data_IF_394799124466
#
_entry.id   IF_394799124466
#
_cell.length_a   1.000
_cell.length_b   1.000
_cell.length_c   1.000
_cell.angle_alpha   90.00
_cell.angle_beta   90.00
_cell.angle_gamma   90.00
#
_symmetry.space_group_name_H-M   'P 1'
#
loop_
_entity.id
_entity.type
_entity.pdbx_description
1 polymer ?
#
# COMPACT_ATOMS: atom_id res chain seq x y z
N UNK A 1 -17.32 16.24 7.14
CA UNK A 1 -18.31 16.37 5.95
C UNK A 1 -19.26 15.06 5.70
N UNK A 2 -20.86 15.41 5.52
CA UNK A 2 -21.30 14.25 5.89
C UNK A 2 -21.77 13.73 4.16
N UNK A 3 -21.95 14.46 3.56
CA UNK A 3 -22.35 14.07 1.82
C UNK A 3 -21.52 14.04 0.92
N UNK A 4 -21.49 13.27 -0.30
CA UNK A 4 -20.99 13.59 -1.39
C UNK A 4 -21.41 14.43 -1.86
N UNK A 5 -22.84 15.20 -1.89
CA UNK A 5 -22.39 17.00 -2.70
C UNK A 5 -21.68 17.74 -1.93
N UNK A 6 -21.16 17.60 -0.62
CA UNK A 6 -20.01 18.33 0.07
C UNK A 6 -18.98 18.44 -0.74
N UNK A 7 -18.93 17.01 -0.71
CA UNK A 7 -17.61 16.96 -1.37
C UNK A 7 -17.52 17.00 -3.03
N UNK A 8 -18.39 17.30 -3.98
CA UNK A 8 -18.57 17.45 -5.12
C UNK A 8 -18.52 19.19 -5.28
N UNK A 9 -19.10 20.04 -4.76
CA UNK A 9 -18.54 21.03 -4.42
C UNK A 9 -17.42 21.78 -3.89
N UNK A 10 -16.35 20.92 -2.66
CA UNK A 10 -15.39 21.56 -2.42
C UNK A 10 -14.28 20.92 -3.57
N UNK A 11 -14.46 20.11 -4.49
CA UNK A 11 -13.79 19.17 -5.64
C UNK A 11 -13.82 20.64 -6.49
N UNK A 12 -15.03 20.92 -6.94
CA UNK A 12 -15.36 21.82 -8.33
C UNK A 12 -14.52 23.50 -7.80
N UNK A 13 -14.69 23.74 -6.72
CA UNK A 13 -14.47 24.83 -6.22
C UNK A 13 -13.23 25.34 -5.65
N UNK A 14 -12.11 24.26 -5.22
CA UNK A 14 -11.00 23.96 -4.24
C UNK A 14 -9.91 23.43 -4.97
N UNK A 15 -9.95 22.43 -5.49
CA UNK A 15 -9.74 21.56 -6.06
C UNK A 15 -9.64 21.05 -7.51
N UNK A 16 -10.10 21.68 -8.21
CA UNK A 16 -10.05 21.65 -9.95
C UNK A 16 -9.21 22.62 -10.41
N UNK A 17 -9.18 24.00 -10.28
CA UNK A 17 -7.81 24.40 -10.72
C UNK A 17 -6.70 23.89 -10.27
N UNK A 18 -6.11 23.36 -9.00
CA UNK A 18 -5.28 23.10 -8.94
C UNK A 18 -4.73 21.40 -10.00
N UNK A 19 -5.98 20.41 -9.57
CA UNK A 19 -6.18 19.83 -10.89
C UNK A 19 -5.44 19.92 -12.27
N UNK A 20 -6.22 20.78 -12.98
CA UNK A 20 -5.52 20.99 -14.36
C UNK A 20 -4.02 21.52 -14.19
N UNK A 21 -3.59 22.37 -13.19
CA UNK A 21 -2.06 22.41 -13.16
C UNK A 21 -1.32 21.07 -13.26
N UNK A 22 -1.89 20.41 -11.91
CA UNK A 22 -1.20 18.90 -12.58
C UNK A 22 -1.02 18.03 -13.26
N UNK A 23 -2.46 18.25 -14.31
CA UNK A 23 -2.84 17.40 -15.13
C UNK A 23 -2.05 17.87 -16.77
N UNK A 24 -1.87 19.24 -16.62
CA UNK A 24 -0.66 19.80 -17.33
C UNK A 24 0.62 19.16 -17.94
N UNK A 25 1.00 18.76 -16.33
CA UNK A 25 2.55 18.73 -16.05
C UNK A 25 2.45 16.81 -16.07
N UNK A 26 1.30 15.82 -15.65
CA UNK A 26 1.17 14.56 -16.27
C UNK A 26 1.03 14.34 -17.49
N UNK A 27 0.27 14.98 -18.76
CA UNK A 27 0.24 15.37 -19.83
C UNK A 27 1.83 15.04 -20.38
N UNK A 28 2.60 16.40 -20.22
CA UNK A 28 3.97 16.48 -20.48
C UNK A 28 4.69 15.40 -20.13
N UNK A 29 4.54 14.79 -19.08
CA UNK A 29 5.12 13.44 -18.60
C UNK A 29 4.60 12.18 -19.54
N UNK A 30 3.48 12.09 -19.67
CA UNK A 30 2.96 11.34 -20.21
C UNK A 30 3.26 11.10 -22.04
N UNK A 31 3.22 12.48 -22.79
CA UNK A 31 3.86 12.72 -24.07
C UNK A 31 5.16 12.34 -24.18
N UNK A 32 5.83 12.81 -23.43
CA UNK A 32 7.72 12.72 -23.02
C UNK A 32 7.58 10.74 -22.81
N UNK A 33 7.24 9.87 -22.39
CA UNK A 33 7.08 8.62 -22.17
C UNK A 33 6.65 7.89 -23.17
N UNK A 34 5.63 8.19 -24.47
CA UNK A 34 4.99 8.53 -25.05
C UNK A 34 5.92 8.12 -26.51
N UNK A 35 6.27 9.51 -26.59
CA UNK A 35 7.19 9.51 -27.74
C UNK A 35 8.69 8.77 -27.38
N UNK A 36 9.22 8.31 -26.47
CA UNK A 36 10.19 7.57 -26.13
C UNK A 36 9.46 6.07 -26.44
N UNK A 37 8.52 5.64 -25.91
CA UNK A 37 7.94 4.28 -26.63
C UNK A 37 7.66 4.38 -28.12
N UNK A 38 7.21 5.30 -28.58
CA UNK A 38 7.90 5.28 -29.93
C UNK A 38 8.64 5.20 -30.93
N UNK A 39 10.09 6.17 -30.18
CA UNK A 39 11.16 5.75 -30.59
C UNK A 39 12.03 4.64 -30.30
N UNK A 40 11.25 3.88 -29.09
CA UNK A 40 12.15 2.22 -29.18
C UNK A 40 10.99 1.29 -29.79
N UNK A 41 10.09 1.59 -30.29
CA UNK A 41 9.21 0.73 -31.04
C UNK A 41 10.01 1.00 -32.84
N UNK A 42 10.17 2.28 -33.49
CA UNK A 42 11.16 2.58 -34.40
C UNK A 42 12.49 1.92 -34.10
N UNK A 43 13.31 1.88 -33.89
CA UNK A 43 14.50 1.41 -34.05
C UNK A 43 14.24 -0.26 -33.57
N UNK A 44 12.91 -1.04 -32.92
CA UNK A 44 13.13 -2.22 -33.22
C UNK A 44 12.23 -2.88 -34.50
N UNK A 45 11.61 -1.99 -35.41
CA UNK A 45 11.09 -1.82 -36.38
C UNK A 45 12.64 -2.13 -37.34
N UNK A 46 13.15 -0.86 -37.40
CA UNK A 46 14.57 -0.75 -38.21
C UNK A 46 15.25 -2.21 -38.00
N UNK A 47 15.61 -2.59 -36.65
CA UNK A 47 16.51 -3.74 -36.62
C UNK A 47 15.82 -4.79 -37.07
N UNK A 48 14.41 -5.15 -37.11
CA UNK A 48 13.93 -6.18 -37.74
C UNK A 48 13.73 -6.09 -39.45
N UNK A 49 13.41 -4.63 -40.09
CA UNK A 49 13.38 -5.21 -40.75
C UNK A 49 15.03 -5.30 -41.79
N UNK A 50 16.11 -5.17 -41.18
CA UNK A 50 18.13 -5.00 -41.28
C UNK A 50 18.07 -6.40 -41.49
N UNK A 51 17.61 -6.82 -40.50
CA UNK A 51 17.77 -8.38 -40.05
C UNK A 51 17.19 -9.39 -41.48
N UNK A 52 15.64 -9.04 -41.65
CA UNK A 52 14.92 -9.66 -42.52
C UNK A 52 15.82 -9.21 -44.05
N UNK A 53 16.23 -7.74 -44.61
CA UNK A 53 17.23 -7.64 -45.67
C UNK A 53 18.44 -8.79 -45.86
N UNK A 54 18.97 -8.60 -44.74
CA UNK A 54 20.08 -9.44 -44.89
C UNK A 54 19.86 -11.33 -44.90
N UNK A 55 18.26 -11.35 -44.40
CA UNK A 55 18.23 -12.85 -44.39
C UNK A 55 17.56 -13.47 -46.17
N UNK A 56 17.69 -12.07 -46.88
CA UNK A 56 17.18 -12.41 -48.37
C UNK A 56 17.78 -12.13 -49.33
N UNK A 57 18.95 -11.71 -49.20
CA UNK A 57 20.20 -11.84 -49.70
C UNK A 57 21.09 -13.03 -49.94
N UNK A 58 21.31 -13.37 -51.39
CA UNK A 58 22.23 -14.49 -51.83
C UNK A 58 23.61 -14.79 -50.65
N UNK A 59 23.93 -15.51 -49.87
CA UNK A 59 25.04 -16.02 -49.17
C UNK A 59 26.19 -15.33 -49.68
N UNK A 60 26.64 -15.20 -50.69
CA UNK A 60 27.95 -15.26 -51.49
C UNK A 60 27.78 -13.85 -51.82
N UNK A 61 27.60 -12.54 -51.58
CA UNK A 61 27.31 -11.24 -51.91
C UNK A 61 28.03 -10.45 -50.73
N UNK A 62 27.38 -10.79 -49.51
CA UNK A 62 27.70 -10.53 -48.42
C UNK A 62 27.91 -11.15 -46.85
N UNK A 63 28.65 -10.67 -46.06
CA UNK A 63 28.61 -11.89 -44.71
C UNK A 63 27.23 -11.12 -44.29
N UNK A 64 26.21 -11.61 -43.82
CA UNK A 64 24.59 -11.60 -42.75
C UNK A 64 25.75 -11.23 -41.62
N UNK A 65 25.03 -10.30 -40.45
CA UNK A 65 25.14 -9.75 -39.69
C UNK A 65 25.67 -11.43 -38.63
N UNK A 66 27.07 -11.46 -38.44
CA UNK A 66 27.42 -12.15 -37.55
C UNK A 66 27.22 -11.96 -36.27
N UNK A 67 27.34 -13.22 -35.57
CA UNK A 67 26.72 -12.97 -34.11
C UNK A 67 26.78 -12.09 -33.27
N UNK A 68 28.45 -11.16 -33.69
CA UNK A 68 28.68 -10.46 -32.89
C UNK A 68 27.92 -9.20 -33.32
N UNK A 69 27.21 -8.74 -34.59
CA UNK A 69 26.26 -7.50 -34.72
C UNK A 69 24.98 -8.32 -34.16
N UNK A 70 24.61 -9.06 -33.71
CA UNK A 70 23.19 -9.48 -32.75
C UNK A 70 23.48 -8.85 -31.74
N UNK A 71 24.33 -9.44 -30.79
CA UNK A 71 24.83 -8.94 -29.78
C UNK A 71 25.01 -7.40 -29.53
N UNK A 72 25.71 -6.31 -30.40
CA UNK A 72 25.60 -5.23 -30.25
C UNK A 72 24.56 -4.68 -30.00
N UNK A 73 23.29 -5.04 -31.41
CA UNK A 73 22.11 -4.70 -31.46
C UNK A 73 21.31 -4.78 -30.17
N UNK A 74 21.55 -6.06 -29.79
CA UNK A 74 20.40 -6.66 -28.38
C UNK A 74 21.41 -5.82 -27.29
N UNK A 75 22.62 -5.54 -26.80
CA UNK A 75 23.12 -4.60 -26.03
C UNK A 75 22.74 -3.42 -26.10
N UNK A 76 22.34 -2.64 -27.39
CA UNK A 76 21.93 -1.40 -27.10
C UNK A 76 20.35 -1.38 -27.17
N UNK A 77 19.78 -2.32 -27.35
CA UNK A 77 18.50 -2.39 -26.86
C UNK A 77 18.06 -2.41 -25.25
N UNK A 78 18.84 -3.11 -24.73
CA UNK A 78 18.84 -3.24 -22.98
C UNK A 78 19.52 -2.09 -22.24
N UNK A 79 20.69 -1.20 -23.36
CA UNK A 79 20.89 0.05 -22.42
C UNK A 79 19.58 1.02 -22.83
N UNK A 80 19.45 1.25 -23.94
CA UNK A 80 17.80 2.23 -24.34
C UNK A 80 16.60 1.88 -23.61
N UNK A 81 15.97 0.52 -22.88
CA UNK A 81 15.35 0.57 -22.28
C UNK A 81 15.63 0.79 -20.69
N UNK A 82 16.91 0.71 -20.45
CA UNK A 82 17.25 1.17 -19.27
C UNK A 82 17.52 2.58 -18.79
N UNK A 83 17.70 3.69 -20.10
CA UNK A 83 17.34 4.68 -19.96
C UNK A 83 16.23 4.85 -20.02
N UNK A 84 15.50 4.17 -20.76
CA UNK A 84 14.01 4.55 -20.85
C UNK A 84 13.25 4.73 -19.21
N UNK A 85 13.69 3.42 -18.58
CA UNK A 85 13.06 3.33 -17.51
C UNK A 85 13.61 4.31 -16.15
N UNK A 86 14.85 4.73 -16.74
CA UNK A 86 15.05 6.00 -15.57
C UNK A 86 14.71 7.52 -16.07
N UNK A 87 14.55 7.75 -17.50
CA UNK A 87 13.75 8.55 -18.13
C UNK A 87 12.12 8.87 -16.99
N UNK A 88 11.65 8.01 -17.61
CA UNK A 88 10.26 7.55 -17.16
C UNK A 88 9.94 7.68 -15.57
N UNK A 89 10.55 7.63 -14.74
CA UNK A 89 10.78 7.62 -13.71
C UNK A 89 11.01 8.71 -12.97
N UNK A 90 12.04 9.65 -13.95
CA UNK A 90 12.57 11.19 -13.53
C UNK A 90 10.74 11.89 -13.65
N UNK A 91 10.36 11.97 -15.00
CA UNK A 91 8.83 12.26 -15.25
C UNK A 91 8.07 12.46 -14.11
N UNK A 92 7.69 11.12 -14.02
CA UNK A 92 6.56 10.75 -12.73
C UNK A 92 6.51 11.24 -11.48
N UNK A 93 8.06 11.54 -11.23
CA UNK A 93 7.99 12.15 -9.81
C UNK A 93 7.27 13.55 -9.49
N UNK A 94 7.53 14.32 -10.44
CA UNK A 94 7.46 15.83 -10.25
C UNK A 94 5.41 15.96 -10.21
N UNK A 95 4.71 15.58 -11.03
CA UNK A 95 3.35 15.52 -10.58
C UNK A 95 2.92 14.81 -9.48
N UNK A 96 3.13 13.61 -9.32
CA UNK A 96 2.95 12.82 -8.21
C UNK A 96 3.37 13.75 -6.72
N UNK A 97 4.57 14.66 -6.98
CA UNK A 97 4.91 15.40 -5.67
C UNK A 97 3.90 16.49 -5.44
N UNK A 98 3.77 16.69 -6.45
CA UNK A 98 2.79 18.24 -6.71
C UNK A 98 1.27 17.72 -6.10
N UNK A 99 1.12 16.51 -6.51
CA UNK A 99 -0.48 15.72 -6.46
C UNK A 99 -0.24 15.93 -5.24
N UNK A 100 0.31 15.10 -4.53
CA UNK A 100 0.34 14.53 -3.10
C UNK A 100 0.74 15.66 -1.80
N UNK A 101 1.12 16.87 -2.25
CA UNK A 101 1.48 18.05 -1.54
C UNK A 101 0.06 18.67 -1.74
N UNK A 102 -0.42 18.72 -3.05
CA UNK A 102 -1.25 20.01 -3.36
C UNK A 102 -2.59 19.72 -2.79
N UNK A 103 -2.99 18.47 -3.39
CA UNK A 103 -4.23 17.36 -3.20
C UNK A 103 -4.28 16.65 -2.11
N UNK A 104 -3.75 15.85 -1.85
CA UNK A 104 -3.78 14.83 -0.87
C UNK A 104 -3.73 15.85 0.60
N UNK A 105 -3.11 16.74 0.74
CA UNK A 105 -2.50 17.25 2.00
C UNK A 105 -4.46 18.22 2.39
N UNK A 106 -4.80 18.79 1.08
CA UNK A 106 -5.77 19.73 1.02
C UNK A 106 -6.86 18.78 1.96
N UNK A 107 -6.96 17.26 0.94
CA UNK A 107 -8.36 16.29 1.41
C UNK A 107 -7.66 15.95 3.04
N UNK A 108 -6.70 15.84 3.69
CA UNK A 108 -6.59 15.09 4.89
C UNK A 108 -6.83 16.71 5.58
N UNK A 109 -6.54 18.16 5.58
CA UNK A 109 -7.09 19.29 6.28
C UNK A 109 -8.22 19.23 6.26
N UNK A 110 -9.20 18.69 5.04
CA UNK A 110 -10.96 19.09 4.90
C UNK A 110 -11.40 17.79 5.76
N UNK A 111 -10.73 16.96 6.32
CA UNK A 111 -11.33 15.52 7.27
C UNK A 111 -11.76 16.08 8.24
N UNK A 112 -10.41 16.63 9.04
CA UNK A 112 -10.23 17.09 10.14
C UNK A 112 -8.97 18.04 10.39
N UNK A 113 -9.31 19.58 10.97
CA UNK A 113 -7.69 20.53 11.10
C UNK A 113 -7.08 19.77 12.36
N UNK A 114 -7.01 18.83 12.82
CA UNK A 114 -5.95 17.68 13.98
C UNK A 114 -5.29 16.78 13.12
N UNK A 115 -5.56 16.66 12.13
CA UNK A 115 -5.03 15.74 11.29
C UNK A 115 -3.80 16.53 10.27
N UNK A 116 -2.34 16.09 10.57
CA UNK A 116 -0.78 16.49 9.97
C UNK A 116 -0.75 15.32 8.86
N UNK A 117 -0.24 16.03 7.54
CA UNK A 117 -0.23 15.23 6.66
C UNK A 117 1.78 15.22 6.32
N UNK A 118 2.11 14.05 6.32
CA UNK A 118 3.91 13.78 5.98
C UNK A 118 3.61 12.94 4.97
N UNK A 119 4.44 13.71 3.05
CA UNK A 119 4.10 12.77 2.08
C UNK A 119 5.28 11.66 2.08
N UNK A 120 6.51 11.98 2.85
CA UNK A 120 7.94 11.11 2.42
C UNK A 120 7.90 10.66 3.64
N UNK A 121 7.16 10.49 4.92
CA UNK A 121 7.12 9.59 5.92
C UNK A 121 6.22 8.70 6.81
N UNK A 122 6.56 7.91 7.47
CA UNK A 122 6.18 6.56 7.28
C UNK A 122 5.52 5.99 9.35
N UNK A 123 4.94 5.55 9.13
CA UNK A 123 5.22 4.86 11.34
C UNK A 123 6.15 4.08 10.83
N UNK A 124 6.69 4.50 12.33
CA UNK A 124 8.29 3.98 12.85
C UNK A 124 8.23 2.08 12.58
N UNK A 125 9.34 1.76 12.55
CA UNK A 125 9.87 0.15 12.04
C UNK A 125 9.72 0.10 13.21
N UNK A 126 10.30 0.69 14.59
CA UNK A 126 9.92 0.38 16.12
C UNK A 126 8.41 0.02 16.46
N UNK A 127 8.03 0.77 16.24
CA UNK A 127 5.51 0.78 16.33
C UNK A 127 5.63 -0.46 15.91
N UNK A 128 6.15 -0.54 14.24
CA UNK A 128 5.82 -1.89 13.08
C UNK A 128 6.10 -3.43 13.88
N UNK A 129 6.83 -3.43 14.51
CA UNK A 129 7.68 -4.54 15.26
C UNK A 129 6.94 -4.70 16.58
N UNK A 130 6.78 -3.29 17.53
CA UNK A 130 5.90 -3.43 18.73
C UNK A 130 4.85 -3.71 18.41
N UNK A 131 4.42 -4.06 17.40
CA UNK A 131 2.16 -5.07 17.13
C UNK A 131 2.81 -6.31 17.24
N UNK A 132 3.58 -6.96 17.39
CA UNK A 132 4.00 -8.30 16.85
C UNK A 132 2.99 -8.86 16.30
N UNK A 133 2.28 -8.38 15.43
CA UNK A 133 1.12 -8.74 14.33
C UNK A 133 2.67 -9.52 12.88
N UNK A 134 3.56 -9.20 12.98
CA UNK A 134 4.44 -9.98 12.30
C UNK A 134 6.19 -9.98 12.56
N UNK A 135 6.24 -10.87 13.74
CA UNK A 135 7.41 -11.16 14.07
C UNK A 135 8.49 -12.21 13.61
N UNK A 136 9.23 -11.35 12.69
CA UNK A 136 10.39 -12.34 11.60
C UNK A 136 11.42 -11.24 11.04
N UNK A 137 11.89 -11.90 10.61
CA UNK A 137 13.45 -11.28 10.06
C UNK A 137 12.60 -9.74 8.88
N UNK A 138 13.09 -8.74 8.89
CA UNK A 138 12.84 -8.11 7.69
C UNK A 138 13.44 -7.40 6.83
N UNK A 139 13.14 -7.90 5.65
CA UNK A 139 14.41 -7.60 4.52
C UNK A 139 14.51 -6.04 4.45
N UNK A 140 12.74 -5.86 4.23
CA UNK A 140 13.05 -4.40 3.37
C UNK A 140 11.75 -3.84 4.25
N UNK A 141 12.03 -2.57 4.80
CA UNK A 141 10.64 -1.48 5.43
C UNK A 141 10.19 -0.21 4.77
N UNK A 142 9.19 -0.47 3.41
CA UNK A 142 9.32 0.81 3.15
C UNK A 142 7.92 1.20 3.25
N UNK A 143 7.69 2.79 3.38
CA UNK A 143 6.45 3.54 3.66
C UNK A 143 6.64 4.67 3.17
N UNK A 144 5.22 5.19 2.93
CA UNK A 144 4.78 6.79 2.98
C UNK A 144 3.39 7.20 3.74
N UNK A 145 3.41 8.73 3.06
CA UNK A 145 2.34 8.96 3.29
C UNK A 145 1.58 8.96 4.67
N UNK A 146 2.34 9.33 5.56
CA UNK A 146 2.28 9.34 6.95
C UNK A 146 1.24 10.63 7.43
N UNK A 147 0.02 9.81 8.20
CA UNK A 147 -1.11 11.20 8.75
C UNK A 147 -0.94 10.87 10.00
N UNK A 148 -0.68 11.37 11.09
CA UNK A 148 -1.15 12.06 12.38
C UNK A 148 -2.34 12.84 12.94
N UNK A 149 -2.67 12.26 13.94
CA UNK A 149 -4.32 12.77 14.57
C UNK A 149 -3.64 12.44 16.10
N UNK A 150 -5.07 13.40 16.86
CA UNK A 150 -5.14 12.98 18.22
C UNK A 150 -6.54 13.07 18.50
N UNK A 151 -7.26 12.46 19.74
CA UNK A 151 -8.45 12.61 19.72
C UNK A 151 -8.51 12.17 21.14
N UNK A 152 -9.04 13.49 21.66
CA UNK A 152 -8.58 13.82 23.50
C UNK A 152 -7.25 13.21 23.61
N UNK A 153 -7.03 12.33 24.55
CA UNK A 153 -5.82 11.82 25.22
C UNK A 153 -5.30 10.99 23.94
N UNK A 154 -5.64 10.18 23.54
CA UNK A 154 -5.41 9.51 22.10
C UNK A 154 -4.35 10.30 20.97
N UNK A 155 -3.48 9.95 20.94
CA UNK A 155 -2.47 10.26 19.99
C UNK A 155 -2.70 8.77 18.46
N UNK A 156 -2.58 9.17 17.67
CA UNK A 156 -2.97 8.02 16.42
C UNK A 156 -2.24 8.64 15.36
N UNK A 157 -1.87 7.48 14.50
CA UNK A 157 -1.05 8.12 13.20
C UNK A 157 -1.28 6.29 11.66
N UNK A 158 -1.15 6.95 10.99
CA UNK A 158 -1.31 5.53 10.14
C UNK A 158 -0.19 6.44 8.92
N UNK A 159 0.13 5.21 7.92
CA UNK A 159 0.94 5.21 6.87
C UNK A 159 0.72 3.88 5.84
N UNK A 160 0.41 4.55 4.41
CA UNK A 160 0.99 3.28 3.88
C UNK A 160 2.40 2.59 3.94
N UNK A 161 2.51 0.93 4.09
CA UNK A 161 3.77 0.57 4.13
C UNK A 161 3.54 -0.48 3.45
N UNK A 162 5.03 -0.97 2.86
CA UNK A 162 5.23 -2.04 2.31
C UNK A 162 6.44 -3.23 2.63
N UNK A 163 6.20 -3.96 3.35
CA UNK A 163 7.08 -4.43 4.35
C UNK A 163 7.13 -6.31 3.15
N UNK A 164 8.56 -6.65 3.28
CA UNK A 164 8.87 -7.79 2.81
C UNK A 164 10.03 -8.52 4.42
N UNK A 165 9.75 -9.75 4.22
CA UNK A 165 10.43 -10.60 5.04
C UNK A 165 11.58 -11.72 4.24
N UNK A 166 12.19 -11.95 5.14
CA UNK A 166 13.31 -13.32 4.79
C UNK A 166 13.31 -14.29 5.36
N UNK A 167 12.73 -15.35 4.21
CA UNK A 167 13.25 -17.03 4.51
C UNK A 167 13.84 -17.46 5.47
N UNK A 168 14.00 -18.01 6.61
CA UNK A 168 15.19 -18.41 7.02
C UNK A 168 15.40 -19.77 6.31
N UNK A 169 16.60 -20.12 5.87
CA UNK A 169 17.72 -20.84 5.00
C UNK A 169 17.44 -22.42 5.84
N UNK A 170 16.25 -23.14 5.44
CA UNK A 170 16.27 -24.78 6.00
C UNK A 170 17.44 -25.09 4.63
N UNK A 171 17.96 -26.41 5.22
CA UNK A 171 18.80 -27.24 4.49
C UNK A 171 18.24 -27.54 3.03
N UNK A 172 17.37 -27.21 2.21
CA UNK A 172 16.97 -27.66 1.13
C UNK A 172 16.61 -26.24 0.79
N UNK A 173 16.66 -25.15 0.96
CA UNK A 173 15.85 -23.99 -0.02
C UNK A 173 16.42 -22.66 0.33
N UNK A 174 16.99 -22.47 -0.86
CA UNK A 174 17.65 -20.92 -0.55
C UNK A 174 17.09 -19.82 -0.49
N UNK A 175 17.51 -18.85 0.68
CA UNK A 175 17.05 -17.41 0.55
C UNK A 175 16.55 -16.67 -0.04
N UNK A 176 14.85 -16.45 0.44
CA UNK A 176 14.19 -15.74 -0.54
C UNK A 176 13.59 -14.82 0.49
N UNK A 177 13.02 -13.84 -0.58
CA UNK A 177 12.64 -12.52 0.07
C UNK A 177 10.32 -12.44 -0.43
N UNK A 178 9.84 -12.19 0.86
CA UNK A 178 8.42 -12.52 0.49
C UNK A 178 7.70 -11.48 0.92
N UNK A 179 6.95 -10.46 0.38
CA UNK A 179 5.69 -9.46 1.12
C UNK A 179 4.80 -10.03 2.19
N UNK A 180 5.48 -9.44 3.48
CA UNK A 180 4.37 -10.26 4.68
C UNK A 180 3.06 -8.79 4.61
N UNK A 181 3.45 -7.72 4.03
CA UNK A 181 2.22 -6.65 4.51
C UNK A 181 2.50 -5.90 3.46
N UNK A 182 1.43 -5.51 2.75
CA UNK A 182 1.33 -3.90 1.66
C UNK A 182 -0.04 -3.44 2.15
N UNK A 183 -0.12 -2.19 3.08
CA UNK A 183 -1.50 -1.12 2.69
C UNK A 183 -1.13 -0.38 3.72
N UNK A 184 -2.31 0.01 4.80
CA UNK A 184 -2.32 1.23 5.82
C UNK A 184 -2.32 0.32 7.05
N UNK A 185 -1.21 0.80 8.19
CA UNK A 185 -1.09 0.09 8.81
C UNK A 185 -1.19 1.29 9.97
N UNK A 186 -1.74 1.24 11.04
CA UNK A 186 -2.47 2.59 11.44
C UNK A 186 -2.27 2.26 13.21
N UNK A 187 -1.62 3.23 14.09
CA UNK A 187 -1.50 3.28 15.60
C UNK A 187 -2.04 4.23 16.03
N UNK A 188 -2.88 3.68 16.94
CA UNK A 188 -3.19 4.45 18.25
C UNK A 188 -2.70 4.01 19.63
N UNK A 189 -2.41 5.50 20.65
CA UNK A 189 -1.54 5.26 21.60
C UNK A 189 -2.62 5.58 22.82
N UNK A 190 -3.01 4.71 23.76
CA UNK A 190 -4.23 5.25 24.85
C UNK A 190 -3.36 5.88 25.57
N UNK A 191 -2.03 5.89 26.06
CA UNK A 191 -0.86 6.53 27.07
C UNK A 191 -1.36 5.85 28.24
N UNK A 192 -2.29 4.74 28.02
CA UNK A 192 -2.74 3.88 29.33
C UNK A 192 -2.22 2.22 28.98
N UNK A 193 -1.98 1.32 29.79
CA UNK A 193 -1.39 -0.13 29.23
C UNK A 193 -2.73 -0.64 29.17
N UNK A 194 -2.56 -1.49 27.80
CA UNK A 194 -3.70 -2.60 28.49
C UNK A 194 -3.45 -3.94 29.42
N UNK A 195 -4.45 -3.99 29.92
CA UNK A 195 -4.37 -5.11 31.07
C UNK A 195 -3.82 -6.26 30.37
N UNK A 196 -4.30 -6.78 29.20
CA UNK A 196 -4.08 -8.11 28.29
C UNK A 196 -3.68 -7.91 26.72
N UNK A 197 -2.67 -8.53 26.82
CA UNK A 197 -2.00 -8.29 24.97
C UNK A 197 -3.10 -9.19 24.28
N UNK A 198 -3.01 -8.65 22.68
CA UNK A 198 -4.12 -9.97 22.39
C UNK A 198 -3.34 -9.56 20.59
N UNK A 199 -3.66 -10.42 20.03
CA UNK A 199 -3.43 -10.09 18.59
C UNK A 199 -4.77 -11.27 17.57
N UNK A 200 -5.02 -10.28 16.90
CA UNK A 200 -6.57 -10.71 16.06
C UNK A 200 -6.32 -10.94 14.71
N UNK A 201 -6.07 -11.92 13.95
CA UNK A 201 -5.87 -12.30 12.81
C UNK A 201 -6.99 -12.70 11.86
N UNK A 202 -7.36 -12.70 10.63
CA UNK A 202 -8.48 -13.13 9.79
C UNK A 202 -8.09 -14.68 10.08
N UNK A 203 -10.06 -15.04 10.17
CA UNK A 203 -9.84 -16.49 10.07
C UNK A 203 -10.16 -17.08 8.64
N UNK A 204 -9.19 -17.11 7.81
CA UNK A 204 -9.05 -17.75 6.34
C UNK A 204 -8.64 -19.52 6.59
N UNK A 205 -10.17 -20.17 6.06
CA UNK A 205 -10.08 -21.04 5.52
C UNK A 205 -9.05 -21.69 4.89
N UNK A 206 -8.36 -22.50 4.75
CA UNK A 206 -6.75 -23.49 4.16
C UNK A 206 -6.90 -22.29 2.39
N UNK A 207 -5.69 -21.69 2.76
CA UNK A 207 -5.25 -20.19 1.78
C UNK A 207 -3.86 -20.12 1.56
N UNK A 208 -4.01 -21.28 0.64
CA UNK A 208 -2.14 -21.87 0.39
C UNK A 208 -0.88 -20.18 0.98
N UNK A 209 -1.21 -19.11 0.48
CA UNK A 209 -0.93 -17.82 0.70
C UNK A 209 -0.75 -17.76 2.08
N UNK A 210 -2.22 -17.14 2.87
CA UNK A 210 -2.51 -17.57 4.25
C UNK A 210 -1.45 -18.45 5.20
N UNK A 211 -1.96 -19.74 4.70
CA UNK A 211 -0.65 -20.86 5.54
C UNK A 211 0.23 -20.47 5.69
N UNK A 212 1.17 -20.28 4.43
CA UNK A 212 2.18 -19.89 4.08
C UNK A 212 3.31 -18.20 5.29
N UNK A 213 2.17 -17.76 5.35
CA UNK A 213 2.33 -16.42 6.32
C UNK A 213 2.02 -16.89 7.68
N UNK A 214 0.50 -18.09 8.07
CA UNK A 214 0.39 -18.04 9.61
C UNK A 214 1.49 -18.86 9.61
N UNK A 215 2.34 -20.16 8.88
CA UNK A 215 3.45 -20.62 9.34
C UNK A 215 4.27 -20.29 9.81
N UNK A 216 4.72 -18.47 9.21
CA UNK A 216 5.60 -17.76 9.79
C UNK A 216 5.45 -16.75 11.09
N UNK A 217 3.91 -16.53 11.23
CA UNK A 217 3.00 -16.41 12.62
C UNK A 217 3.52 -17.05 13.71
N UNK A 218 3.34 -18.63 13.56
CA UNK A 218 3.35 -19.39 14.81
C UNK A 218 3.92 -19.27 16.16
N UNK A 219 5.29 -18.80 15.76
CA UNK A 219 6.24 -18.07 16.54
C UNK A 219 6.15 -16.61 17.57
N UNK A 220 5.14 -16.25 16.29
CA UNK A 220 4.27 -14.64 16.73
C UNK A 220 3.20 -14.68 17.50
N UNK A 221 2.21 -15.83 17.68
CA UNK A 221 1.02 -16.04 18.19
C UNK A 221 1.35 -15.62 19.48
N UNK A 222 0.72 -14.42 20.48
CA UNK A 222 0.72 -14.52 21.55
C UNK A 222 -0.47 -15.54 22.22
N UNK A 223 0.11 -16.05 23.34
CA UNK A 223 -0.85 -17.16 23.95
C UNK A 223 -1.61 -18.07 23.00
N UNK A 224 -2.61 -18.38 23.54
CA UNK A 224 -3.79 -19.20 23.22
C UNK A 224 -4.74 -19.07 22.08
N UNK A 225 -5.36 -19.53 21.21
CA UNK A 225 -6.53 -19.64 20.58
C UNK A 225 -7.41 -19.05 21.98
N UNK A 226 -8.70 -18.27 21.43
CA UNK A 226 -9.38 -17.53 22.58
C UNK A 226 -10.75 -17.86 21.60
N UNK A 227 -12.06 -18.55 22.14
CA UNK A 227 -13.26 -18.26 21.23
C UNK A 227 -13.84 -17.36 22.45
N UNK A 228 -14.44 -16.14 20.97
CA UNK A 228 -15.33 -14.98 21.51
C UNK A 228 -16.17 -15.19 21.84
N UNK A 229 -17.00 -16.70 21.77
CA UNK A 229 -18.57 -17.10 21.54
C UNK A 229 -19.40 -16.05 20.82
N UNK A 230 -18.97 -15.44 19.42
CA UNK A 230 -19.66 -14.70 18.83
C UNK A 230 -19.16 -15.55 17.22
N UNK A 231 -20.47 -16.02 17.06
CA UNK A 231 -20.54 -16.89 15.63
C UNK A 231 -20.23 -15.42 14.74
N UNK A 232 -20.51 -14.55 13.98
CA UNK A 232 -20.31 -13.52 13.42
C UNK A 232 -18.36 -13.50 13.11
N UNK A 233 -18.23 -12.95 14.58
CA UNK A 233 -17.00 -12.49 14.40
C UNK A 233 -15.83 -13.74 14.64
N UNK A 234 -16.05 -14.97 14.92
CA UNK A 234 -14.93 -15.83 14.70
C UNK A 234 -15.24 -16.42 13.65
N UNK A 235 -15.80 -16.38 13.00
CA UNK A 235 -16.35 -16.43 11.15
C UNK A 235 -15.02 -16.16 10.39
N UNK A 236 -15.26 -14.70 10.95
CA UNK A 236 -14.13 -13.60 10.31
C UNK A 236 -12.72 -13.87 10.77
N UNK A 237 -12.74 -13.44 12.37
CA UNK A 237 -11.34 -13.51 13.15
C UNK A 237 -11.18 -14.89 13.84
N UNK A 238 -9.27 -14.86 13.99
CA UNK A 238 -9.41 -15.70 15.20
C UNK A 238 -8.23 -14.63 16.16
N UNK A 239 -8.79 -14.91 17.47
CA UNK A 239 -8.13 -14.20 18.59
C UNK A 239 -6.95 -15.26 19.66
N UNK A 240 -5.66 -14.90 19.73
CA UNK A 240 -4.54 -14.86 20.52
C UNK A 240 -4.68 -14.34 22.00
N UNK A 241 -4.43 -14.76 22.88
CA UNK A 241 -4.34 -14.05 24.23
C UNK A 241 -3.89 -14.98 25.27
N UNK A 242 -2.79 -14.36 26.23
CA UNK A 242 -2.81 -15.31 27.56
C UNK A 242 -3.72 -15.33 28.21
N UNK A 243 -4.92 -14.05 28.48
CA UNK A 243 -5.67 -13.94 29.41
C UNK A 243 -7.18 -13.91 28.97
N UNK A 244 -7.94 -14.71 29.02
CA UNK A 244 -9.04 -15.39 28.24
C UNK A 244 -10.51 -13.91 29.17
N UNK A 245 -10.15 -14.33 29.93
CA UNK A 245 -11.18 -13.07 30.95
C UNK A 245 -10.90 -11.74 30.58
N UNK A 246 -9.63 -11.14 30.45
CA UNK A 246 -9.80 -9.90 30.34
C UNK A 246 -9.78 -9.77 28.73
N UNK A 247 -9.33 -10.41 27.54
CA UNK A 247 -9.29 -10.24 26.37
C UNK A 247 -11.02 -10.25 25.90
N UNK A 248 -11.91 -10.49 26.31
CA UNK A 248 -13.49 -10.50 26.52
C UNK A 248 -13.98 -9.36 26.84
N UNK A 249 -13.43 -8.89 27.52
CA UNK A 249 -14.07 -7.05 28.11
C UNK A 249 -13.26 -6.34 27.09
N UNK A 250 -11.65 -6.59 26.54
CA UNK A 250 -10.94 -5.62 26.04
C UNK A 250 -11.35 -6.13 24.32
N UNK A 251 -12.26 -6.80 24.12
CA UNK A 251 -13.24 -7.47 22.74
C UNK A 251 -14.04 -7.13 23.04
N UNK A 252 -14.86 -6.39 23.65
CA UNK A 252 -16.17 -5.93 23.69
C UNK A 252 -16.87 -6.24 22.61
N UNK A 253 -18.69 -7.06 22.82
CA UNK A 253 -19.46 -7.31 21.90
C UNK A 253 -19.37 -5.93 20.43
N UNK A 254 -19.54 -4.95 21.06
CA UNK A 254 -19.65 -4.06 20.76
C UNK A 254 -18.34 -3.19 19.53
N UNK A 255 -16.88 -3.71 19.96
CA UNK A 255 -15.85 -3.54 19.58
C UNK A 255 -15.25 -4.76 18.18
N UNK A 256 -16.33 -5.59 18.80
CA UNK A 256 -16.06 -6.92 17.63
C UNK A 256 -17.23 -7.26 16.63
N UNK A 257 -18.40 -6.21 16.58
CA UNK A 257 -18.99 -5.85 15.35
C UNK A 257 -18.42 -4.18 14.44
N UNK A 258 -18.10 -3.94 15.00
CA UNK A 258 -17.03 -2.12 14.37
C UNK A 258 -15.95 -3.37 13.86
N UNK A 259 -15.00 -4.16 14.09
CA UNK A 259 -14.01 -4.60 13.86
C UNK A 259 -14.79 -5.69 12.27
N UNK A 260 -15.80 -6.60 12.83
CA UNK A 260 -16.63 -7.13 11.51
C UNK A 260 -17.08 -6.61 10.29
N UNK A 261 -17.46 -4.92 10.74
CA UNK A 261 -18.11 -4.07 9.45
C UNK A 261 -16.55 -3.21 9.08
N UNK A 262 -15.99 -2.54 9.87
CA UNK A 262 -14.64 -2.03 9.53
C UNK A 262 -14.31 -3.17 7.96
N UNK A 263 -13.88 -4.60 8.36
CA UNK A 263 -13.48 -5.17 7.57
C UNK A 263 -14.22 -5.71 6.28
N UNK A 264 -15.43 -5.44 6.51
CA UNK A 264 -16.49 -4.91 5.30
C UNK A 264 -16.50 -4.09 4.34
N UNK A 265 -16.35 -2.83 5.07
CA UNK A 265 -16.25 -1.65 4.47
C UNK A 265 -14.82 -1.76 4.08
N UNK A 266 -13.88 -1.72 4.08
CA UNK A 266 -12.71 -2.08 3.44
C UNK A 266 -12.16 -3.08 2.42
N UNK A 267 -13.09 -4.11 2.67
CA UNK A 267 -13.36 -5.55 1.47
C UNK A 267 -11.97 -5.74 1.35
N UNK A 268 -11.04 -5.69 2.50
CA UNK A 268 -9.65 -6.25 3.04
C UNK A 268 -9.41 -7.16 4.16
N UNK A 269 -8.24 -8.04 3.82
CA UNK A 269 -7.89 -8.59 5.05
C UNK A 269 -7.39 -7.44 6.06
N UNK A 270 -8.05 -7.85 7.40
CA UNK A 270 -7.57 -6.54 9.01
C UNK A 270 -7.01 -7.81 9.87
N UNK A 271 -5.96 -7.19 10.64
CA UNK A 271 -4.96 -7.72 11.55
C UNK A 271 -5.41 -6.74 12.55
N UNK A 272 -5.32 -6.93 13.98
CA UNK A 272 -5.20 -6.32 14.69
C UNK A 272 -4.38 -6.80 16.07
N UNK A 273 -3.95 -5.51 17.02
CA UNK A 273 -2.77 -6.12 17.97
C UNK A 273 -3.15 -4.79 19.10
N UNK A 274 -3.32 -5.68 19.99
CA UNK A 274 -3.18 -4.68 21.37
C UNK A 274 -1.46 -4.98 22.03
N UNK A 275 -1.21 -4.03 22.61
CA UNK A 275 0.56 -4.08 22.69
C UNK A 275 0.94 -3.45 23.89
N UNK A 276 1.26 -2.72 24.89
CA UNK A 276 1.86 -1.95 25.86
C UNK A 276 0.58 -1.01 25.86
N UNK A 277 0.45 0.12 25.59
CA UNK A 277 -0.21 1.39 25.16
C UNK A 277 -0.88 1.09 24.01
N UNK A 278 -0.52 0.24 23.45
CA UNK A 278 -1.08 0.72 21.78
C UNK A 278 -1.52 -0.34 21.32
N UNK A 279 -2.96 0.27 19.96
CA UNK A 279 -3.41 -0.66 19.52
C UNK A 279 -3.09 -0.64 18.00
N UNK A 280 -2.81 -1.44 17.40
CA UNK A 280 -2.26 -1.61 15.84
C UNK A 280 -3.43 -2.36 15.05
N UNK A 281 -3.49 -1.59 13.87
CA UNK A 281 -4.88 -2.50 12.89
C UNK A 281 -3.70 -2.13 11.31
N UNK A 282 -3.47 -3.31 11.25
CA UNK A 282 -2.93 -3.27 9.58
C UNK A 282 -3.81 -4.15 8.83
N UNK A 283 -4.33 -3.24 7.61
CA UNK A 283 -5.27 -3.52 6.13
C UNK A 283 -4.86 -3.66 5.02
N UNK A 284 -4.69 -4.84 4.79
CA UNK A 284 -4.01 -5.17 3.95
C UNK A 284 -4.69 -5.05 2.44
N UNK A 285 -4.09 -3.66 1.59
CA UNK A 285 -4.65 -3.50 0.21
C UNK A 285 -3.52 -3.61 -0.57
N UNK A 286 -4.64 -4.11 -2.14
CA UNK A 286 -4.34 -4.69 -3.49
C UNK A 286 -3.86 -3.04 -3.94
N UNK A 287 -4.13 -1.81 -3.93
CA UNK A 287 -3.54 -0.89 -4.41
C UNK A 287 -2.90 -0.07 -3.88
N UNK A 288 -2.15 0.72 -4.34
CA UNK A 288 -1.31 2.26 -3.46
C UNK A 288 -2.19 3.07 -3.68
N UNK A 289 -2.39 3.67 -2.21
CA UNK A 289 -3.48 4.54 -2.15
C UNK A 289 -2.15 5.68 -2.23
N UNK A 290 -3.31 7.04 -2.85
CA UNK A 290 -2.97 8.31 -3.39
C UNK A 290 -1.35 8.39 -4.44
N UNK A 291 -1.34 7.49 -4.95
CA UNK A 291 -0.44 7.20 -5.69
C UNK A 291 -1.16 7.61 -7.44
N UNK A 292 -1.24 8.80 -8.06
CA UNK A 292 -2.13 9.24 -9.11
C UNK A 292 -1.22 8.64 -10.53
N UNK A 293 -2.10 7.53 -11.35
CA UNK A 293 -1.42 6.91 -12.69
C UNK A 293 -1.14 7.97 -13.80
N UNK A 294 0.26 7.93 -14.19
CA UNK A 294 0.48 8.37 -15.63
C UNK A 294 0.18 8.80 -16.66
N UNK A 295 -0.95 7.61 -16.87
CA UNK A 295 -1.76 7.34 -18.01
C UNK A 295 -3.42 7.41 -17.62
N UNK A 296 -3.79 7.75 -16.36
CA UNK A 296 -5.13 8.13 -15.96
C UNK A 296 -4.88 10.10 -15.50
N UNK A 297 -5.89 10.34 -16.01
CA UNK A 297 -5.96 11.89 -15.87
C UNK A 297 -6.56 12.04 -13.92
N UNK A 298 -6.06 12.90 -13.89
CA UNK A 298 -5.66 13.41 -12.02
C UNK A 298 -7.09 13.82 -12.03
N UNK A 299 -7.73 14.70 -12.42
CA UNK A 299 -8.71 15.87 -12.57
C UNK A 299 -10.47 14.46 -12.61
N UNK A 300 -9.86 13.43 -12.29
CA UNK A 300 -11.02 11.98 -12.31
C UNK A 300 -11.60 12.43 -11.02
N UNK A 301 -12.72 12.45 -10.86
CA UNK A 301 -13.39 12.95 -9.42
C UNK A 301 -13.57 11.53 -8.71
N UNK A 302 -13.85 10.23 -9.18
CA UNK A 302 -13.82 8.98 -8.33
C UNK A 302 -12.64 8.71 -7.91
N UNK A 303 -11.37 8.93 -8.69
CA UNK A 303 -9.90 8.92 -8.00
C UNK A 303 -10.17 9.95 -7.30
N UNK A 304 -10.21 11.22 -7.15
CA UNK A 304 -10.17 11.97 -5.86
C UNK A 304 -10.75 11.85 -4.40
N UNK A 305 -12.54 11.33 -5.12
CA UNK A 305 -13.35 10.86 -4.24
C UNK A 305 -13.10 9.65 -3.21
N UNK A 306 -12.69 8.43 -3.96
CA UNK A 306 -12.20 7.38 -3.46
C UNK A 306 -10.94 7.91 -2.24
N UNK A 307 -10.12 8.41 -3.06
CA UNK A 307 -8.66 8.83 -2.10
C UNK A 307 -9.33 9.65 -0.72
N UNK A 308 -10.18 10.46 -0.79
CA UNK A 308 -11.39 11.38 0.04
C UNK A 308 -11.89 10.44 1.03
N UNK A 309 -12.66 9.08 0.93
CA UNK A 309 -13.41 8.05 1.25
C UNK A 309 -12.21 7.24 2.41
N UNK A 310 -11.28 6.84 1.76
CA UNK A 310 -9.98 6.63 2.60
C UNK A 310 -9.41 7.37 3.43
N UNK A 311 -9.43 8.76 3.45
CA UNK A 311 -8.38 9.32 4.43
C UNK A 311 -9.83 9.79 5.18
N UNK A 312 -10.95 9.93 5.46
CA UNK A 312 -12.52 9.91 6.42
C UNK A 312 -12.04 8.47 6.66
N UNK A 313 -11.88 7.17 6.34
CA UNK A 313 -11.91 5.96 6.83
C UNK A 313 -10.94 5.70 7.88
N UNK A 314 -9.80 6.53 7.82
CA UNK A 314 -8.87 6.07 8.55
C UNK A 314 -8.56 7.27 9.37
N UNK A 315 -9.36 8.79 9.16
CA UNK A 315 -8.90 9.84 10.24
C UNK A 315 -10.24 9.74 11.24
N UNK A 316 -11.01 9.30 10.79
CA UNK A 316 -11.99 9.09 11.89
C UNK A 316 -12.24 7.65 12.30
N UNK A 317 -11.06 6.57 12.44
CA UNK A 317 -11.18 5.51 12.43
C UNK A 317 -11.43 5.34 14.33
N UNK A 318 -10.86 6.30 15.46
CA UNK A 318 -10.99 6.65 16.19
C UNK A 318 -12.60 6.80 17.28
N UNK A 319 -12.74 7.48 16.31
CA UNK A 319 -14.19 7.95 16.20
C UNK A 319 -14.92 7.49 16.41
N UNK A 320 -15.21 6.63 15.06
CA UNK A 320 -16.13 5.54 14.95
C UNK A 320 -16.17 4.20 15.69
N UNK A 321 -15.41 3.85 16.17
CA UNK A 321 -14.65 2.83 16.95
C UNK A 321 -15.32 3.16 18.78
N UNK A 322 -15.18 4.37 18.57
CA UNK A 322 -15.86 4.76 20.07
C UNK A 322 -17.01 5.09 20.05
N UNK A 323 -18.09 4.96 18.99
CA UNK A 323 -19.58 5.14 18.70
C UNK A 323 -19.89 3.87 19.41
N UNK A 324 -19.13 2.52 18.99
CA UNK A 324 -19.84 1.40 18.77
C UNK A 324 -19.46 0.54 20.34
N UNK A 325 -18.01 0.53 20.12
CA UNK A 325 -17.18 0.26 21.50
C UNK A 325 -17.82 0.50 22.75
#
# INVERSE_FOLDING_TARGET
>A
MKTEAEFKHFYETQLMSELKEIEIKRLNAATRIRTLLIFELIILIVILVYVFWFRTEDPSSMPGPDLINVFWIMGSLVILGFIFVLASAGFSRSFRKMYKKNIIGKLVGRVSKDLAYFRDDKVEFNEFKASRLYNMDIASYKGRDLVTGKLSDISYRFSWLQVYGRTMPDQKMKSGTFRIFRGVFFVADFQKQFITQATVYPNIGRNYRFDVIMKFLQDTIMGRRIEMNDPEFDKEFAVYSEDEENIKKLLSPGLRQWIVDFKARTKSMLSLSFSGSKMFIAVNLRKNLFEPAIFRKVTDYDTVYENFQYIMLFGNLLEDMGKKA
#
